data_IF_987028098570
#
_entry.id   IF_987028098570
#
_cell.length_a   1.000
_cell.length_b   1.000
_cell.length_c   1.000
_cell.angle_alpha   90.00
_cell.angle_beta   90.00
_cell.angle_gamma   90.00
#
_symmetry.space_group_name_H-M   'P 1'
#
loop_
_entity.id
_entity.type
_entity.pdbx_description
1 polymer ?
#
# COMPACT_ATOMS: atom_id res chain seq x y z
N UNK A 1 -25.21 12.59 27.28
CA UNK A 1 -26.44 12.18 28.09
C UNK A 1 -27.15 11.16 26.64
N UNK A 2 -27.58 9.90 26.92
CA UNK A 2 -28.26 9.30 26.07
C UNK A 2 -29.76 8.85 26.24
N UNK A 3 -30.69 9.28 25.84
CA UNK A 3 -31.85 9.47 25.33
C UNK A 3 -32.39 7.95 24.70
N UNK A 4 -32.99 7.11 24.50
CA UNK A 4 -33.08 6.08 23.78
C UNK A 4 -34.89 6.03 24.09
N UNK A 5 -35.38 6.20 22.28
CA UNK A 5 -37.06 6.28 22.13
C UNK A 5 -37.30 4.97 21.62
N UNK A 6 -37.96 4.08 21.92
CA UNK A 6 -38.86 3.25 21.25
C UNK A 6 -39.84 3.76 20.45
N UNK A 7 -39.54 2.79 19.05
CA UNK A 7 -40.77 3.62 18.43
C UNK A 7 -41.89 2.58 18.01
N UNK A 8 -43.43 3.11 18.79
CA UNK A 8 -44.59 2.35 18.53
C UNK A 8 -44.24 0.83 19.89
N UNK A 9 -43.77 1.47 20.79
CA UNK A 9 -43.57 0.39 21.65
C UNK A 9 -42.75 -0.63 21.60
N UNK A 10 -41.83 -0.64 20.53
CA UNK A 10 -41.26 -1.78 19.70
C UNK A 10 -39.33 -1.47 20.41
N UNK A 11 -38.76 -2.23 21.22
CA UNK A 11 -37.40 -1.91 21.51
C UNK A 11 -36.70 -2.02 20.83
N UNK A 12 -37.08 -2.84 20.16
CA UNK A 12 -35.88 -3.32 18.48
C UNK A 12 -35.94 -2.19 17.52
N UNK A 13 -37.03 -1.12 17.39
CA UNK A 13 -36.80 0.26 16.79
C UNK A 13 -36.56 1.38 17.47
N UNK A 14 -35.64 0.91 18.06
CA UNK A 14 -35.26 2.82 19.37
C UNK A 14 -34.67 3.74 18.02
N UNK A 15 -34.74 4.94 18.49
CA UNK A 15 -33.65 6.00 18.47
C UNK A 15 -33.13 6.28 19.85
N UNK A 16 -31.88 6.61 18.76
CA UNK A 16 -31.07 6.91 20.10
C UNK A 16 -30.55 8.28 19.81
N UNK A 17 -30.76 9.22 20.84
CA UNK A 17 -30.08 10.83 21.17
C UNK A 17 -29.59 11.29 22.28
N UNK A 18 -28.44 11.42 21.72
CA UNK A 18 -27.38 11.36 22.75
C UNK A 18 -27.37 13.20 22.27
N UNK A 19 -27.27 13.81 23.54
CA UNK A 19 -26.71 15.35 23.60
C UNK A 19 -25.39 14.97 23.72
N UNK A 20 -24.56 15.81 22.62
CA UNK A 20 -23.11 15.91 22.91
C UNK A 20 -23.01 17.62 22.96
N UNK A 21 -22.16 17.70 23.65
CA UNK A 21 -21.14 19.03 23.65
C UNK A 21 -21.49 19.76 22.65
N UNK A 22 -22.12 21.28 22.30
CA UNK A 22 -22.24 21.71 20.74
C UNK A 22 -20.49 21.82 20.13
N UNK A 23 -19.70 22.34 21.26
CA UNK A 23 -17.98 22.89 20.53
C UNK A 23 -17.19 21.39 19.88
N UNK A 24 -17.54 20.48 20.18
CA UNK A 24 -17.52 19.42 19.46
C UNK A 24 -18.01 18.78 18.45
N UNK A 25 -19.40 19.23 18.10
CA UNK A 25 -20.36 18.99 17.00
C UNK A 25 -19.35 18.96 15.66
N UNK A 26 -19.60 18.10 14.74
CA UNK A 26 -19.05 17.86 13.59
C UNK A 26 -19.87 19.45 12.66
N UNK A 27 -18.74 20.32 12.20
CA UNK A 27 -19.79 21.32 11.75
C UNK A 27 -19.64 20.91 10.02
N UNK A 28 -20.46 21.67 9.06
CA UNK A 28 -20.19 21.07 7.81
C UNK A 28 -20.55 19.93 7.25
N UNK A 29 -21.41 19.17 7.98
CA UNK A 29 -21.94 18.24 6.91
C UNK A 29 -23.03 18.50 6.18
N UNK A 30 -23.16 18.37 4.99
CA UNK A 30 -23.78 18.23 4.09
C UNK A 30 -25.34 17.47 4.13
N UNK A 31 -26.54 18.22 3.51
CA UNK A 31 -27.96 17.27 4.07
C UNK A 31 -27.82 15.85 3.30
N UNK A 32 -27.78 15.01 3.84
CA UNK A 32 -27.97 13.47 4.19
C UNK A 32 -26.72 12.79 4.06
N UNK A 33 -25.62 13.88 4.80
CA UNK A 33 -24.49 12.97 5.21
C UNK A 33 -24.33 12.37 6.68
N UNK A 34 -23.90 11.42 7.43
CA UNK A 34 -23.93 10.77 8.44
C UNK A 34 -22.52 10.69 9.10
N UNK A 35 -22.33 11.09 9.98
CA UNK A 35 -20.91 11.00 10.80
C UNK A 35 -20.94 10.70 12.72
N UNK A 36 -19.65 9.37 12.37
CA UNK A 36 -19.20 9.06 13.54
C UNK A 36 -18.07 9.64 14.34
N UNK A 37 -17.68 10.30 15.52
CA UNK A 37 -16.56 11.56 15.63
C UNK A 37 -16.36 11.38 17.29
N UNK A 38 -15.27 11.85 17.34
CA UNK A 38 -14.89 11.76 18.87
C UNK A 38 -14.23 13.43 19.19
N UNK A 39 -14.31 14.01 20.04
CA UNK A 39 -13.83 15.08 20.38
C UNK A 39 -12.46 15.53 20.84
N UNK A 40 -11.16 14.28 20.28
CA UNK A 40 -10.10 14.89 19.93
C UNK A 40 -10.13 14.83 18.25
N UNK A 41 -11.08 14.91 17.56
CA UNK A 41 -11.46 15.07 15.96
C UNK A 41 -10.99 13.80 14.74
N UNK A 42 -11.11 12.83 15.73
CA UNK A 42 -11.16 11.26 14.51
C UNK A 42 -13.03 11.34 14.54
N UNK A 43 -12.86 10.94 12.53
CA UNK A 43 -13.61 11.11 12.38
C UNK A 43 -14.59 9.96 11.26
N UNK A 44 -15.38 9.59 10.95
CA UNK A 44 -15.93 8.53 9.91
C UNK A 44 -16.83 9.32 9.44
N UNK A 45 -16.85 9.54 8.08
CA UNK A 45 -18.19 9.87 7.77
C UNK A 45 -18.85 9.33 6.10
N UNK A 46 -20.22 9.21 6.48
CA UNK A 46 -20.30 8.46 5.06
C UNK A 46 -21.11 9.76 3.85
N UNK A 47 -20.35 10.32 3.09
CA UNK A 47 -20.42 11.29 2.35
C UNK A 47 -21.43 11.35 1.01
N UNK A 48 -21.66 12.12 0.71
CA UNK A 48 -22.52 12.00 -1.02
C UNK A 48 -21.64 11.18 -2.03
N UNK A 49 -22.26 10.66 -2.52
CA UNK A 49 -21.53 9.87 -3.85
C UNK A 49 -20.90 8.61 -3.36
N UNK A 50 -21.27 8.18 -2.20
CA UNK A 50 -21.06 6.80 -1.56
C UNK A 50 -19.91 6.66 -1.02
N UNK A 51 -19.22 7.91 -0.67
CA UNK A 51 -17.63 8.12 0.12
C UNK A 51 -17.99 7.38 1.45
N UNK A 52 -17.21 7.03 1.80
CA UNK A 52 -16.77 6.67 2.86
C UNK A 52 -15.19 7.70 3.47
N UNK A 53 -15.08 8.15 4.31
CA UNK A 53 -14.16 8.99 4.96
C UNK A 53 -13.52 9.02 6.04
N UNK A 54 -12.74 8.49 6.03
CA UNK A 54 -11.97 7.98 7.61
C UNK A 54 -11.05 9.05 7.83
N UNK A 55 -10.61 9.93 9.34
CA UNK A 55 -9.73 11.17 9.03
C UNK A 55 -9.35 10.54 10.99
N UNK A 56 -7.81 10.32 10.91
CA UNK A 56 -7.46 10.25 11.76
C UNK A 56 -6.11 10.22 12.27
N UNK A 57 -5.15 10.15 13.24
CA UNK A 57 -4.07 10.16 13.37
C UNK A 57 -3.79 8.69 13.29
N UNK A 58 -3.94 7.35 13.69
CA UNK A 58 -3.73 6.22 13.91
C UNK A 58 -5.14 5.53 13.27
N UNK A 59 -4.80 5.05 11.95
CA UNK A 59 -5.99 3.96 11.54
C UNK A 59 -5.52 2.36 12.10
N UNK A 60 -5.69 2.04 13.07
CA UNK A 60 -5.45 0.41 13.55
C UNK A 60 -6.60 -0.32 13.06
N UNK A 61 -6.19 -1.53 12.58
CA UNK A 61 -7.07 -2.73 11.69
C UNK A 61 -6.88 -3.82 12.74
N UNK A 62 -7.16 -4.37 13.98
CA UNK A 62 -6.80 -5.94 14.35
C UNK A 62 -7.69 -6.91 13.61
N UNK A 63 -7.46 -8.06 12.63
CA UNK A 63 -8.49 -9.06 12.11
C UNK A 63 -7.47 -10.24 11.31
N UNK A 64 -8.21 -11.00 11.60
CA UNK A 64 -7.64 -12.63 11.14
C UNK A 64 -7.61 -12.33 9.33
N UNK A 65 -8.52 -11.97 8.99
CA UNK A 65 -8.45 -11.52 7.36
C UNK A 65 -8.89 -9.95 6.62
N UNK A 66 -7.99 -9.72 5.99
CA UNK A 66 -8.41 -8.22 5.25
C UNK A 66 -8.49 -8.47 3.71
N UNK A 67 -9.33 -8.32 3.34
CA UNK A 67 -9.61 -8.32 1.87
C UNK A 67 -10.45 -7.13 1.11
N UNK A 68 -9.81 -6.37 0.58
CA UNK A 68 -9.88 -5.04 -1.00
C UNK A 68 -10.37 -5.57 -2.13
N UNK A 69 -11.47 -5.53 -2.33
CA UNK A 69 -12.02 -5.77 -4.09
C UNK A 69 -12.47 -3.86 -4.52
N UNK A 70 -11.22 -3.68 -5.47
CA UNK A 70 -11.29 -2.33 -6.44
C UNK A 70 -11.16 -2.46 -7.81
N UNK A 71 -11.89 -2.56 -8.13
CA UNK A 71 -11.88 -2.77 -9.54
C UNK A 71 -11.24 -1.77 -11.07
N UNK A 72 -10.79 -0.42 -10.16
CA UNK A 72 -10.17 1.01 -10.54
C UNK A 72 -8.43 0.85 -10.16
N UNK A 73 -8.86 1.32 -9.05
CA UNK A 73 -7.23 0.99 -8.08
C UNK A 73 -7.24 1.17 -6.58
N UNK A 74 -6.38 0.51 -6.31
CA UNK A 74 -5.79 0.86 -4.64
C UNK A 74 -4.67 1.73 -4.37
N UNK A 75 -4.49 3.03 -3.85
CA UNK A 75 -3.61 3.73 -3.94
C UNK A 75 -2.94 4.26 -2.45
N UNK A 76 -1.95 3.99 -2.02
CA UNK A 76 -0.59 4.24 -0.73
C UNK A 76 -0.41 5.61 -1.23
N UNK A 77 -0.56 6.55 -0.60
CA UNK A 77 0.27 7.70 -0.78
C UNK A 77 1.11 7.69 1.16
N UNK A 78 2.62 6.86 1.33
CA UNK A 78 2.74 6.45 2.59
C UNK A 78 4.29 6.69 1.92
N UNK A 79 5.32 7.00 3.16
CA UNK A 79 6.38 6.71 2.68
C UNK A 79 7.41 4.98 2.76
N UNK A 80 6.14 4.25 3.80
CA UNK A 80 6.43 2.95 3.77
C UNK A 80 5.72 2.09 3.67
N UNK A 81 5.37 1.05 3.24
CA UNK A 81 4.60 0.20 3.14
C UNK A 81 5.06 -1.41 3.48
N UNK A 82 5.12 -2.02 4.80
CA UNK A 82 5.54 -3.05 5.09
C UNK A 82 4.70 -3.99 5.63
N UNK A 83 5.27 -5.36 4.85
CA UNK A 83 4.67 -6.62 5.13
C UNK A 83 5.59 -7.60 6.04
N UNK A 84 5.23 -8.25 6.48
CA UNK A 84 6.03 -9.19 8.00
C UNK A 84 7.11 -10.02 7.48
N UNK A 85 6.06 -10.69 6.43
CA UNK A 85 6.25 -11.90 6.00
C UNK A 85 6.29 -12.13 4.04
N UNK A 86 5.52 -11.98 3.15
CA UNK A 86 5.18 -12.06 2.20
C UNK A 86 4.61 -10.81 1.10
N UNK A 87 5.25 -10.32 0.40
CA UNK A 87 4.70 -9.18 -0.65
C UNK A 87 4.33 -10.24 -1.78
N UNK A 88 3.30 -10.33 -2.24
CA UNK A 88 2.86 -11.03 -3.54
C UNK A 88 2.24 -10.39 -4.51
N UNK A 89 2.91 -10.25 -5.58
CA UNK A 89 2.33 -9.75 -6.99
C UNK A 89 1.77 -10.40 -7.74
N UNK A 90 0.43 -10.62 -8.34
CA UNK A 90 0.41 -11.12 -9.75
C UNK A 90 0.61 -10.99 -11.01
N UNK A 91 0.91 -9.57 -11.29
CA UNK A 91 1.16 -8.68 -12.12
C UNK A 91 2.66 -8.19 -11.84
N UNK A 92 2.55 -6.76 -12.38
CA UNK A 92 4.31 -6.17 -12.75
C UNK A 92 4.51 -5.41 -11.29
N UNK A 93 5.79 -5.33 -10.71
CA UNK A 93 6.15 -4.70 -9.97
C UNK A 93 7.33 -3.16 -10.56
N UNK A 94 6.50 -2.38 -10.81
CA UNK A 94 7.71 -1.43 -10.76
C UNK A 94 7.85 -0.32 -9.61
N UNK A 95 8.99 -0.21 -9.48
CA UNK A 95 9.90 0.87 -8.89
C UNK A 95 10.67 1.72 -9.73
N UNK A 96 10.35 3.44 -9.94
CA UNK A 96 10.62 3.79 -10.92
C UNK A 96 11.91 4.87 -10.07
N UNK A 97 11.89 4.89 -8.86
CA UNK A 97 13.16 5.21 -8.12
C UNK A 97 14.31 3.73 -8.02
N UNK A 98 14.16 2.74 -8.23
CA UNK A 98 15.09 1.48 -7.79
C UNK A 98 14.04 0.66 -7.68
N UNK A 99 14.77 -0.76 -7.76
CA UNK A 99 14.20 -1.74 -6.84
C UNK A 99 15.44 -2.28 -6.21
N UNK A 100 14.91 -2.31 -4.73
CA UNK A 100 16.29 -2.76 -3.94
C UNK A 100 16.36 -4.46 -3.20
N UNK A 101 16.63 -5.29 -3.84
CA UNK A 101 16.19 -6.38 -2.98
C UNK A 101 17.35 -7.34 -2.08
N UNK A 102 16.82 -7.84 -1.01
CA UNK A 102 17.87 -8.47 -0.06
C UNK A 102 17.10 -9.79 0.18
N UNK A 103 17.76 -10.27 -0.29
CA UNK A 103 17.07 -11.94 -0.09
C UNK A 103 18.33 -12.96 0.93
N UNK A 104 17.79 -13.37 1.87
CA UNK A 104 18.51 -13.77 2.88
C UNK A 104 19.16 -14.81 1.84
N UNK A 105 18.24 -15.67 1.26
CA UNK A 105 18.50 -16.74 -0.05
C UNK A 105 18.22 -16.46 -1.24
N UNK A 106 19.18 -15.05 -1.17
CA UNK A 106 19.01 -14.69 -2.91
C UNK A 106 17.93 -14.59 -3.65
N UNK A 107 17.54 -14.14 -5.00
CA UNK A 107 16.61 -13.86 -5.71
C UNK A 107 16.74 -14.94 -6.79
N UNK A 108 15.28 -15.74 -7.29
CA UNK A 108 15.44 -16.46 -8.25
C UNK A 108 14.50 -15.31 -9.52
N UNK A 109 14.97 -15.65 -10.71
CA UNK A 109 14.40 -15.22 -11.52
C UNK A 109 14.41 -16.69 -12.65
N UNK A 110 13.20 -16.69 -13.10
CA UNK A 110 12.49 -17.55 -14.18
C UNK A 110 12.35 -16.80 -15.59
N UNK A 111 12.73 -17.22 -16.59
CA UNK A 111 12.46 -16.39 -17.93
C UNK A 111 13.59 -15.78 -17.65
N UNK A 112 14.05 -14.33 -19.09
CA UNK A 112 14.84 -13.59 -19.18
C UNK A 112 14.73 -12.20 -18.36
N UNK A 113 16.32 -11.79 -17.72
CA UNK A 113 16.61 -10.80 -17.09
C UNK A 113 17.03 -9.77 -18.51
N UNK A 114 16.23 -8.44 -18.51
CA UNK A 114 16.79 -7.52 -19.96
C UNK A 114 17.55 -6.41 -19.13
N UNK A 115 18.72 -5.75 -18.97
CA UNK A 115 19.37 -4.61 -18.40
C UNK A 115 19.79 -3.90 -19.39
N UNK A 116 19.98 -2.66 -19.12
CA UNK A 116 20.25 -1.52 -20.38
C UNK A 116 21.25 -1.22 -19.82
N UNK A 117 21.93 -1.62 -18.61
CA UNK A 117 22.91 -0.98 -17.69
C UNK A 117 23.93 -2.59 -17.51
N UNK A 118 24.94 -2.38 -17.25
CA UNK A 118 25.81 -3.25 -16.39
C UNK A 118 25.21 -4.44 -15.30
N UNK A 119 25.40 -5.77 -15.41
CA UNK A 119 24.96 -6.57 -13.78
C UNK A 119 26.12 -7.29 -13.66
N UNK A 120 26.35 -6.29 -12.52
CA UNK A 120 27.48 -7.10 -11.32
C UNK A 120 27.35 -7.66 -10.31
N UNK A 121 27.81 -8.91 -10.98
CA UNK A 121 27.95 -9.99 -9.84
C UNK A 121 29.16 -10.16 -8.99
N UNK A 122 29.48 -9.92 -7.25
CA UNK A 122 30.10 -10.05 -7.02
C UNK A 122 31.57 -8.58 -6.71
N UNK A 123 30.95 -7.67 -7.85
CA UNK A 123 31.53 -6.80 -8.60
C UNK A 123 32.49 -7.03 -9.81
N UNK A 124 32.23 -8.19 -10.66
CA UNK A 124 32.24 -8.76 -11.66
C UNK A 124 31.34 -8.06 -12.17
N UNK A 125 32.00 -7.21 -13.65
CA UNK A 125 30.68 -6.37 -14.59
C UNK A 125 30.35 -7.73 -16.11
N UNK A 126 29.45 -7.87 -16.16
CA UNK A 126 28.66 -8.66 -17.35
C UNK A 126 28.95 -8.16 -18.64
N UNK A 127 29.32 -7.07 -18.68
CA UNK A 127 30.01 -6.18 -19.86
C UNK A 127 31.18 -6.14 -20.24
N UNK A 128 32.04 -5.96 -19.21
CA UNK A 128 33.52 -5.76 -19.25
C UNK A 128 34.40 -6.64 -18.05
N UNK A 129 33.70 -8.04 -18.03
CA UNK A 129 34.86 -9.20 -17.53
C UNK A 129 35.84 -9.75 -18.20
N UNK A 130 36.90 -9.72 -17.79
CA UNK A 130 37.96 -10.24 -19.02
C UNK A 130 38.68 -11.59 -18.10
N UNK A 131 39.12 -13.08 -18.93
CA UNK A 131 39.85 -13.81 -18.16
C UNK A 131 41.17 -13.97 -18.45
N UNK A 132 42.16 -15.12 -17.82
CA UNK A 132 43.21 -15.47 -18.52
C UNK A 132 43.34 -16.26 -19.56
N UNK A 133 43.61 -15.87 -20.56
CA UNK A 133 43.45 -16.80 -22.12
C UNK A 133 44.31 -18.14 -21.99
N UNK A 134 44.11 -19.35 -22.84
CA UNK A 134 44.40 -20.41 -22.88
C UNK A 134 45.98 -20.60 -22.86
N UNK A 135 46.67 -19.54 -23.76
CA UNK A 135 48.28 -19.29 -24.45
C UNK A 135 48.70 -18.49 -23.59
N UNK A 136 48.65 -17.48 -22.14
CA UNK A 136 49.29 -17.18 -21.41
C UNK A 136 48.85 -15.57 -21.22
N UNK A 137 48.19 -15.08 -22.57
CA UNK A 137 47.84 -14.13 -22.64
C UNK A 137 46.29 -13.32 -21.68
N UNK A 138 46.02 -12.77 -22.36
CA UNK A 138 44.57 -12.05 -21.47
C UNK A 138 42.90 -11.69 -22.58
N UNK A 139 42.08 -12.31 -22.43
CA UNK A 139 41.13 -11.58 -23.03
C UNK A 139 40.60 -10.20 -23.26
N UNK A 140 39.93 -9.80 -24.66
CA UNK A 140 39.14 -8.78 -24.27
C UNK A 140 37.84 -8.82 -23.93
N UNK A 141 37.21 -7.77 -23.26
CA UNK A 141 35.73 -8.10 -22.87
C UNK A 141 35.23 -8.50 -23.58
N UNK A 142 33.90 -9.35 -23.28
CA UNK A 142 32.67 -9.86 -24.31
C UNK A 142 32.48 -8.95 -25.91
N UNK A 143 32.40 -9.37 -27.06
CA UNK A 143 31.78 -8.29 -27.95
C UNK A 143 30.57 -8.23 -27.69
N UNK A 144 30.62 -6.66 -28.23
CA UNK A 144 29.48 -5.60 -28.50
C UNK A 144 28.35 -6.59 -29.81
N UNK A 145 27.49 -6.34 -30.01
CA UNK A 145 26.68 -6.60 -31.45
C UNK A 145 27.26 -5.78 -31.92
N UNK A 146 26.95 -5.67 -33.24
CA UNK A 146 27.70 -5.34 -34.43
C UNK A 146 26.51 -4.42 -34.71
N UNK A 147 25.95 -2.94 -34.44
CA UNK A 147 24.42 -2.73 -35.34
C UNK A 147 25.00 -2.66 -36.66
#
# INVERSE_FOLDING_TARGET
MAMVLPLGGRTSHSVVIATEHGSYRLQSLQPGEVALYSDEGSKIVLKRGRIIAVECDTFQLDCKTWQVNASEQASFATPTLNTSAQFVAQGQISGNGGLAIQGGGGAKVTGSVSASGDVKAGGISLQGHIHNGDSGGVTSPPSKPRH
#
